data_IF_072158565262
#
_entry.id   IF_072158565262
#
_cell.length_a   1.000
_cell.length_b   1.000
_cell.length_c   1.000
_cell.angle_alpha   90.00
_cell.angle_beta   90.00
_cell.angle_gamma   90.00
#
_symmetry.space_group_name_H-M   'P 1'
#
loop_
_entity.id
_entity.type
_entity.pdbx_description
1 polymer ?
#
# COMPACT_ATOMS: atom_id res chain seq x y z
N UNK A 1 -35.59 -33.43 -11.26
CA UNK A 1 -35.03 -33.08 -10.35
C UNK A 1 -33.79 -32.97 -10.30
N UNK A 2 -33.02 -33.72 -10.51
CA UNK A 2 -31.18 -33.70 -10.37
C UNK A 2 -30.65 -32.60 -10.86
N UNK A 3 -31.05 -31.71 -11.91
CA UNK A 3 -30.65 -30.59 -12.28
C UNK A 3 -31.24 -28.99 -11.27
N UNK A 4 -31.97 -29.29 -10.91
CA UNK A 4 -32.55 -27.84 -10.00
C UNK A 4 -32.22 -28.09 -8.60
N UNK A 5 -31.64 -29.52 -8.15
CA UNK A 5 -30.92 -29.96 -7.01
C UNK A 5 -29.09 -29.26 -7.03
N UNK A 6 -28.67 -29.50 -8.15
CA UNK A 6 -27.72 -28.90 -8.82
C UNK A 6 -27.28 -27.16 -8.88
N UNK A 7 -28.73 -26.61 -9.47
CA UNK A 7 -28.16 -25.21 -9.43
C UNK A 7 -29.06 -24.98 -7.69
N UNK A 8 -29.71 -25.38 -6.80
CA UNK A 8 -29.64 -25.11 -5.60
C UNK A 8 -28.57 -24.91 -4.67
N UNK A 9 -27.79 -26.46 -4.36
CA UNK A 9 -26.65 -26.31 -4.58
C UNK A 9 -25.58 -25.57 -4.68
N UNK A 10 -25.53 -24.97 -6.29
CA UNK A 10 -24.56 -23.47 -6.35
C UNK A 10 -25.05 -22.56 -5.53
N UNK A 11 -26.57 -22.05 -5.17
CA UNK A 11 -26.84 -20.74 -4.60
C UNK A 11 -26.71 -20.84 -3.14
N UNK A 12 -26.47 -21.89 -2.52
CA UNK A 12 -26.15 -22.45 -1.43
C UNK A 12 -24.32 -21.96 -1.09
N UNK A 13 -23.79 -22.35 -2.02
CA UNK A 13 -22.31 -22.20 -2.08
C UNK A 13 -21.98 -20.64 -1.93
N UNK A 14 -23.26 -20.02 -3.14
CA UNK A 14 -22.69 -18.49 -3.22
C UNK A 14 -22.91 -17.62 -1.71
N UNK A 15 -23.39 -18.32 -0.86
CA UNK A 15 -23.83 -17.12 0.45
C UNK A 15 -22.41 -17.17 1.09
N UNK A 16 -21.33 -18.49 1.19
CA UNK A 16 -19.96 -18.79 2.05
C UNK A 16 -19.21 -17.60 1.36
N UNK A 17 -19.05 -17.12 0.30
CA UNK A 17 -18.33 -16.38 -0.09
C UNK A 17 -18.34 -14.65 0.49
N UNK A 18 -17.56 -14.56 1.57
CA UNK A 18 -17.36 -13.08 2.46
C UNK A 18 -16.18 -12.27 1.65
N UNK A 19 -16.04 -11.67 0.93
CA UNK A 19 -15.02 -10.30 0.72
C UNK A 19 -14.53 -10.10 2.04
N UNK A 20 -13.21 -10.43 2.07
CA UNK A 20 -12.41 -9.38 3.12
C UNK A 20 -11.52 -8.40 2.57
N UNK A 21 -10.56 -7.66 3.21
CA UNK A 21 -9.60 -6.53 3.47
C UNK A 21 -8.55 -6.68 4.27
N UNK A 22 -7.65 -6.32 3.52
CA UNK A 22 -6.19 -5.63 4.54
C UNK A 22 -6.39 -4.52 4.80
N UNK A 23 -6.01 -4.44 6.25
CA UNK A 23 -5.86 -3.14 6.79
C UNK A 23 -4.17 -3.22 7.11
N UNK A 24 -3.43 -2.32 7.30
CA UNK A 24 -2.51 -1.86 7.37
C UNK A 24 -2.16 -0.34 8.51
N UNK A 25 -2.59 -0.54 9.36
CA UNK A 25 -2.71 0.06 10.69
C UNK A 25 -0.95 1.30 10.26
N UNK A 26 -1.28 2.52 10.45
CA UNK A 26 -0.20 3.43 10.49
C UNK A 26 0.12 4.39 11.72
N UNK A 27 -0.72 4.18 12.80
CA UNK A 27 -0.71 4.31 13.63
C UNK A 27 0.69 3.75 14.64
N UNK A 28 0.53 3.98 15.98
CA UNK A 28 1.27 3.58 17.28
C UNK A 28 1.28 1.89 17.09
N UNK A 29 0.60 0.92 16.61
CA UNK A 29 0.46 -0.27 16.94
C UNK A 29 0.93 -1.14 15.22
N UNK A 30 1.56 -0.12 14.23
CA UNK A 30 2.26 -0.44 13.45
C UNK A 30 3.84 -1.03 13.74
N UNK A 31 4.35 -1.85 13.87
CA UNK A 31 5.90 -2.72 14.15
C UNK A 31 6.95 -2.19 12.90
N UNK A 32 6.18 -1.65 11.99
CA UNK A 32 7.66 -1.67 10.64
C UNK A 32 6.70 -0.51 9.78
N UNK A 33 6.91 0.93 10.04
CA UNK A 33 6.16 1.82 8.66
C UNK A 33 6.65 2.12 7.48
N UNK A 34 8.05 1.85 7.46
CA UNK A 34 8.74 2.21 6.27
C UNK A 34 8.50 1.10 5.10
N UNK A 35 8.34 -0.74 6.44
CA UNK A 35 8.19 -1.47 5.50
C UNK A 35 6.50 -1.74 5.04
N UNK A 36 6.05 -0.78 5.83
CA UNK A 36 4.49 -0.61 5.68
C UNK A 36 4.48 -0.07 4.10
N UNK A 37 4.70 1.12 3.77
CA UNK A 37 4.90 2.03 2.41
C UNK A 37 5.38 1.33 1.34
N UNK A 38 6.65 0.53 1.69
CA UNK A 38 7.17 -0.98 0.52
C UNK A 38 5.99 -1.66 0.10
N UNK A 39 5.40 -2.60 1.07
CA UNK A 39 3.95 -2.98 0.74
C UNK A 39 3.09 -2.09 -0.23
N UNK A 40 2.71 -1.28 0.40
CA UNK A 40 1.99 -0.41 -0.74
C UNK A 40 2.54 -0.32 -1.99
N UNK A 41 3.58 0.23 -1.60
CA UNK A 41 3.94 0.05 -3.15
C UNK A 41 4.26 -1.06 -3.93
N UNK A 42 4.87 -2.26 -3.75
CA UNK A 42 4.65 -3.72 -4.31
C UNK A 42 3.41 -3.98 -4.47
N UNK A 43 2.51 -4.26 -3.70
CA UNK A 43 0.84 -3.92 -4.31
C UNK A 43 0.34 -3.32 -5.83
N UNK A 44 1.03 -2.08 -5.30
CA UNK A 44 0.37 -1.03 -6.28
C UNK A 44 1.45 -1.39 -7.96
N UNK A 45 2.55 -1.83 -7.89
CA UNK A 45 3.55 -2.51 -8.64
C UNK A 45 2.80 -3.58 -9.44
N UNK A 46 1.98 -4.55 -8.54
CA UNK A 46 0.83 -5.42 -8.89
C UNK A 46 -0.33 -4.92 -9.54
N UNK A 47 -0.52 -3.88 -10.29
CA UNK A 47 -1.63 -3.43 -10.45
C UNK A 47 -2.91 -3.72 -9.54
N UNK A 48 -2.45 -3.58 -8.20
CA UNK A 48 -3.43 -3.86 -7.59
C UNK A 48 -3.59 -2.47 -6.63
N UNK A 49 -5.10 -1.93 -6.95
CA UNK A 49 -5.16 -0.45 -5.92
C UNK A 49 -5.06 -0.53 -4.64
N UNK A 50 -4.63 0.50 -4.01
CA UNK A 50 -4.59 0.92 -2.77
C UNK A 50 -5.43 1.76 -2.09
N UNK A 51 -6.39 1.74 -1.39
CA UNK A 51 -7.15 3.07 -0.68
C UNK A 51 -6.32 3.77 0.57
N UNK A 52 -5.71 4.51 0.46
CA UNK A 52 -4.90 5.55 1.73
C UNK A 52 -5.50 6.27 2.14
N UNK A 53 -6.44 5.89 3.23
CA UNK A 53 -7.30 6.55 4.08
C UNK A 53 -6.29 7.57 5.11
N UNK A 54 -6.24 8.83 4.12
CA UNK A 54 -5.97 9.65 5.13
C UNK A 54 -6.14 10.41 6.46
N UNK A 55 -5.61 10.48 7.67
CA UNK A 55 -5.86 10.83 8.82
C UNK A 55 -6.22 9.88 9.83
N UNK A 56 -6.77 9.03 9.08
CA UNK A 56 -7.25 7.59 9.69
C UNK A 56 -6.43 6.43 10.41
N UNK A 57 -6.03 6.67 11.48
CA UNK A 57 -5.23 5.84 12.03
C UNK A 57 -3.34 5.99 11.57
N UNK A 58 -3.51 6.69 11.62
CA UNK A 58 -2.04 7.67 10.82
C UNK A 58 -1.76 7.66 9.78
N UNK A 59 -2.76 7.06 8.80
CA UNK A 59 -2.95 7.08 7.61
C UNK A 59 -2.76 6.08 6.92
N UNK A 60 -3.69 4.84 7.26
CA UNK A 60 -4.00 3.89 7.41
C UNK A 60 -3.71 3.24 5.59
N UNK A 61 -3.60 2.06 5.16
CA UNK A 61 -3.82 1.33 4.02
C UNK A 61 -4.79 -0.10 4.01
N UNK A 62 -5.72 0.29 3.15
CA UNK A 62 -6.83 -0.58 2.75
C UNK A 62 -6.67 -1.22 1.17
N UNK A 63 -6.26 -2.32 1.08
CA UNK A 63 -6.00 -3.49 0.28
C UNK A 63 -7.24 -4.31 0.06
N UNK A 64 -7.87 -4.49 -0.70
CA UNK A 64 -8.50 -6.11 -1.04
C UNK A 64 -7.63 -6.93 -0.54
N UNK A 65 -8.22 -8.20 0.01
CA UNK A 65 -7.48 -9.54 0.64
C UNK A 65 -7.40 -10.29 -0.36
N UNK A 66 -6.02 -10.91 -0.11
CA UNK A 66 -4.87 -11.67 -1.36
C UNK A 66 -4.59 -12.31 -0.52
N UNK A 67 -4.32 -13.65 -0.45
CA UNK A 67 -3.50 -14.47 0.24
C UNK A 67 -1.84 -14.32 -0.20
N UNK A 68 -1.24 -13.71 -1.34
CA UNK A 68 -0.02 -13.88 -1.21
C UNK A 68 0.42 -12.06 -0.88
N UNK A 69 -0.52 -11.24 -0.43
CA UNK A 69 -0.59 -10.05 -0.17
C UNK A 69 -0.48 -9.92 1.48
N UNK A 70 -1.01 -10.94 2.23
CA UNK A 70 -0.80 -11.50 3.74
C UNK A 70 -0.04 -11.66 3.82
N UNK A 71 0.71 -12.53 3.32
CA UNK A 71 2.16 -13.63 3.03
C UNK A 71 3.36 -12.82 3.12
N UNK A 72 2.81 -11.92 2.46
CA UNK A 72 4.08 -10.92 2.04
C UNK A 72 4.05 -9.61 3.28
N UNK A 73 2.87 -9.31 3.75
CA UNK A 73 2.63 -8.64 4.88
C UNK A 73 3.54 -9.36 6.36
N UNK A 74 3.56 -10.47 6.53
CA UNK A 74 3.95 -11.34 7.45
C UNK A 74 5.40 -11.36 7.30
N UNK A 75 5.71 -11.62 5.95
CA UNK A 75 7.65 -11.63 5.76
C UNK A 75 7.96 -10.37 6.00
N UNK A 76 7.40 -9.50 5.91
CA UNK A 76 7.98 -8.08 5.50
C UNK A 76 7.81 -7.51 7.39
N UNK A 77 7.23 -8.61 7.81
CA UNK A 77 6.87 -8.04 9.45
C UNK A 77 6.65 -6.77 10.08
N UNK A 78 5.32 -6.55 8.92
CA UNK A 78 4.69 -5.50 9.36
C UNK A 78 2.92 -5.91 10.07
N UNK A 79 2.93 -4.68 10.99
CA UNK A 79 1.18 -5.08 11.74
C UNK A 79 0.41 -5.27 10.41
N UNK A 80 -0.65 -6.08 10.63
CA UNK A 80 -1.94 -5.60 9.73
C UNK A 80 -3.29 -6.56 10.25
N UNK A 81 -4.35 -6.47 9.67
CA UNK A 81 -5.71 -7.05 10.22
C UNK A 81 -6.60 -7.02 9.15
N UNK A 82 -7.00 -8.68 9.16
CA UNK A 82 -7.82 -9.09 7.77
C UNK A 82 -9.33 -8.33 8.39
N UNK A 83 -9.88 -7.69 7.87
CA UNK A 83 -11.46 -7.30 8.12
C UNK A 83 -12.50 -7.31 7.01
N UNK A 84 -13.77 -7.25 7.67
CA UNK A 84 -14.61 -8.02 7.11
C UNK A 84 -15.28 -6.90 6.13
N UNK A 85 -16.20 -6.70 5.17
CA UNK A 85 -17.12 -5.35 4.73
C UNK A 85 -17.57 -4.45 5.80
N UNK A 86 -18.06 -5.20 6.50
CA UNK A 86 -18.82 -4.47 7.34
C UNK A 86 -18.13 -3.20 8.69
N UNK A 87 -16.91 -3.96 8.17
CA UNK A 87 -15.82 -3.09 9.13
C UNK A 87 -15.56 -2.05 8.28
N UNK A 88 -15.21 -2.27 7.01
CA UNK A 88 -14.71 -1.41 5.67
C UNK A 88 -15.72 -0.56 5.91
N UNK A 89 -17.17 -0.60 5.77
CA UNK A 89 -17.98 0.42 5.63
C UNK A 89 -18.29 1.14 6.73
N UNK A 90 -17.87 0.70 8.05
CA UNK A 90 -18.17 1.63 8.94
C UNK A 90 -16.68 2.54 9.01
N UNK A 91 -15.49 2.09 8.61
CA UNK A 91 -14.29 2.70 8.55
C UNK A 91 -14.75 4.01 7.02
N UNK A 92 -15.28 3.61 6.47
CA UNK A 92 -15.43 4.47 5.02
C UNK A 92 -16.71 5.51 5.66
N UNK A 93 -17.78 5.50 6.30
CA UNK A 93 -18.62 5.93 6.63
C UNK A 93 -18.12 6.81 8.02
N UNK A 94 -17.03 6.83 8.71
CA UNK A 94 -16.54 6.99 9.66
C UNK A 94 -15.62 8.67 9.00
N UNK A 95 -14.75 8.21 7.70
CA UNK A 95 -13.80 8.66 6.87
C UNK A 95 -14.73 9.68 6.35
N UNK A 96 -15.82 9.69 5.94
CA UNK A 96 -16.94 10.70 4.87
C UNK A 96 -17.67 11.60 6.28
N UNK A 97 -17.19 11.64 7.45
CA UNK A 97 -17.72 12.75 8.17
C UNK A 97 -17.56 13.93 8.03
N UNK A 98 -18.22 14.89 7.66
CA UNK A 98 -18.42 16.50 7.34
C UNK A 98 -17.18 17.16 8.37
N UNK A 99 -17.73 16.55 9.98
CA UNK A 99 -17.17 17.50 11.16
C UNK A 99 -15.53 16.58 11.38
N UNK A 100 -15.24 15.45 10.44
CA UNK A 100 -13.99 14.46 10.57
C UNK A 100 -12.95 15.05 9.61
N UNK A 101 -11.60 15.57 9.71
CA UNK A 101 -10.33 15.85 9.08
C UNK A 101 -10.20 14.63 8.49
N UNK A 102 -10.55 13.65 7.77
CA UNK A 102 -10.23 12.62 7.16
C UNK A 102 -10.86 12.14 6.11
N UNK A 103 -9.78 11.35 4.76
CA UNK A 103 -9.88 11.49 3.18
C UNK A 103 -9.96 9.83 2.94
N UNK A 104 -10.36 9.52 2.11
CA UNK A 104 -9.96 8.06 0.95
C UNK A 104 -9.53 8.67 -0.07
N UNK A 105 -8.00 8.43 -0.18
CA UNK A 105 -7.61 8.41 -1.69
C UNK A 105 -7.31 7.05 -2.31
N UNK A 106 -8.09 7.31 -3.54
CA UNK A 106 -7.40 5.60 -4.36
C UNK A 106 -6.08 5.59 -5.38
N UNK A 107 -5.20 5.17 -4.83
CA UNK A 107 -4.14 4.74 -5.52
C UNK A 107 -4.01 3.82 -6.44
N UNK A 108 -3.60 3.82 -7.67
CA UNK A 108 -3.74 2.84 -8.86
C UNK A 108 -2.64 2.06 -9.36
N UNK A 109 -1.51 3.09 -9.18
CA UNK A 109 -0.27 3.50 -10.28
C UNK A 109 0.94 3.49 -9.20
N UNK A 110 1.93 2.70 -9.19
CA UNK A 110 2.81 2.90 -8.78
C UNK A 110 3.97 4.11 -9.28
N UNK A 111 4.31 5.03 -8.46
CA UNK A 111 4.96 6.26 -8.98
C UNK A 111 6.58 5.70 -9.52
N UNK A 112 7.45 5.80 -10.40
CA UNK A 112 8.39 5.99 -10.93
C UNK A 112 9.25 7.06 -9.61
N UNK A 113 10.34 7.37 -9.11
CA UNK A 113 10.56 7.63 -8.25
C UNK A 113 12.38 8.18 -9.01
N UNK A 114 12.46 9.42 -8.59
CA UNK A 114 13.63 10.08 -8.79
C UNK A 114 14.21 10.65 -7.47
N UNK A 115 15.67 10.26 -7.12
CA UNK A 115 15.86 11.09 -5.60
C UNK A 115 17.16 11.97 -6.19
N UNK A 116 17.03 13.22 -6.37
CA UNK A 116 18.17 14.44 -6.61
C UNK A 116 19.29 14.11 -5.53
N UNK A 117 20.77 13.99 -6.38
CA UNK A 117 21.94 13.88 -5.34
C UNK A 117 22.88 14.64 -6.23
N UNK A 118 23.28 15.88 -5.37
CA UNK A 118 24.56 16.46 -6.16
C UNK A 118 25.71 15.88 -6.11
N UNK A 119 26.40 16.12 -7.32
CA UNK A 119 27.91 15.69 -7.64
C UNK A 119 28.62 15.69 -6.48
N UNK A 120 29.18 14.96 -5.96
CA UNK A 120 30.31 14.47 -5.08
C UNK A 120 29.91 14.46 -3.55
N UNK A 121 28.56 14.44 -3.56
CA UNK A 121 28.07 13.97 -2.29
C UNK A 121 28.25 12.45 -1.83
N UNK A 122 28.50 11.65 -0.93
CA UNK A 122 29.13 10.52 -1.51
C UNK A 122 27.40 9.57 -1.53
N UNK A 123 27.33 8.84 -2.54
CA UNK A 123 26.22 7.83 -2.83
C UNK A 123 26.44 6.56 -2.12
N UNK A 124 25.32 6.51 -1.00
CA UNK A 124 25.53 4.74 -0.48
C UNK A 124 25.96 4.57 0.70
N UNK A 125 27.45 4.71 0.70
CA UNK A 125 28.64 4.19 0.99
C UNK A 125 28.50 4.68 2.73
N UNK A 126 28.01 6.32 3.14
CA UNK A 126 28.28 6.88 4.46
C UNK A 126 26.78 6.96 4.65
N UNK A 127 25.91 6.31 4.71
CA UNK A 127 24.60 6.42 5.06
C UNK A 127 23.69 7.35 5.51
N UNK A 128 24.48 8.74 4.83
CA UNK A 128 23.98 10.28 5.31
C UNK A 128 23.12 10.45 4.71
N UNK A 129 22.13 9.82 3.77
CA UNK A 129 20.87 10.15 3.11
C UNK A 129 19.71 9.50 3.61
N UNK A 130 19.00 9.75 4.56
CA UNK A 130 17.89 9.68 5.19
C UNK A 130 16.69 8.83 4.59
N UNK A 131 16.65 9.87 2.79
CA UNK A 131 15.32 9.28 1.85
C UNK A 131 16.06 8.11 1.21
N UNK A 132 17.42 8.33 0.84
CA UNK A 132 17.83 7.15 0.00
C UNK A 132 17.95 5.71 1.18
N UNK A 133 18.15 6.03 1.95
CA UNK A 133 17.89 4.81 3.07
C UNK A 133 16.58 4.42 3.80
N UNK A 134 15.69 4.99 3.43
CA UNK A 134 14.14 4.99 3.85
C UNK A 134 13.84 3.97 2.92
N UNK A 135 14.07 4.58 1.47
CA UNK A 135 13.16 4.01 0.18
C UNK A 135 13.65 2.17 0.17
N UNK A 136 15.54 2.50 0.39
CA UNK A 136 16.54 1.03 0.83
C UNK A 136 15.30 0.19 1.63
N UNK A 137 15.31 0.96 2.60
CA UNK A 137 14.72 -0.20 3.61
C UNK A 137 13.52 -0.22 3.41
N UNK A 138 12.12 0.34 3.02
CA UNK A 138 11.08 0.01 2.64
C UNK A 138 11.25 -0.73 1.00
N UNK A 139 12.66 -0.81 0.81
CA UNK A 139 12.58 -2.01 -0.84
C UNK A 139 11.77 -1.65 -1.94
N UNK A 140 11.43 0.58 -1.91
CA UNK A 140 11.01 1.45 -2.76
C UNK A 140 12.11 1.44 -4.04
N UNK A 141 12.24 1.44 -4.76
CA UNK A 141 13.00 1.27 -6.32
C UNK A 141 13.20 2.54 -6.80
N UNK A 142 14.47 3.52 -6.90
CA UNK A 142 14.76 4.84 -7.01
C UNK A 142 15.70 4.69 -7.96
N UNK A 143 15.58 5.82 -8.66
CA UNK A 143 16.84 6.40 -9.39
C UNK A 143 17.89 7.55 -9.01
N UNK A 144 18.80 7.66 -9.16
CA UNK A 144 19.61 8.93 -8.75
C UNK A 144 19.71 9.71 -9.84
N UNK A 145 19.25 11.30 -9.81
CA UNK A 145 19.27 11.95 -10.55
C UNK A 145 20.57 12.82 -10.13
N UNK A 146 21.44 13.67 -11.45
CA UNK A 146 22.27 14.74 -10.82
C UNK A 146 22.04 15.76 -11.52
N UNK A 147 22.70 17.47 -11.09
CA UNK A 147 22.37 18.43 -11.31
C UNK A 147 22.90 18.31 -12.95
N UNK A 148 23.19 17.90 -13.56
CA UNK A 148 24.29 17.98 -14.96
C UNK A 148 23.49 17.08 -15.68
N UNK A 149 22.79 16.36 -15.18
CA UNK A 149 21.77 15.54 -16.44
C UNK A 149 20.21 16.32 -16.18
N UNK A 150 19.94 16.76 -14.80
CA UNK A 150 18.96 17.65 -15.00
C UNK A 150 19.01 18.93 -16.21
N UNK A 151 20.29 19.83 -15.95
CA UNK A 151 20.42 21.16 -16.78
C UNK A 151 20.83 20.66 -17.96
N UNK A 152 21.52 19.54 -18.63
CA UNK A 152 21.26 18.84 -19.68
C UNK A 152 20.02 18.81 -20.24
N UNK A 153 19.18 18.34 -20.19
CA UNK A 153 17.61 18.12 -20.16
C UNK A 153 17.52 16.30 -19.93
N UNK A 154 18.37 15.47 -20.02
CA UNK A 154 19.00 14.44 -20.13
C UNK A 154 18.02 13.30 -19.32
N UNK A 155 16.71 13.95 -18.69
CA UNK A 155 16.15 12.48 -18.16
C UNK A 155 15.22 11.48 -18.38
N UNK A 156 15.71 10.68 -18.11
CA UNK A 156 14.75 9.55 -18.91
C UNK A 156 13.48 9.75 -18.83
N UNK A 157 12.86 9.45 -20.21
CA UNK A 157 10.89 9.88 -20.24
C UNK A 157 10.79 8.55 -20.12
#
# INVERSE_FOLDING_TARGET
MVKCCFTFIFLLLSLFARAASILIPMDETQKNHLKSYGIAYWVLKKEVAVDWLLNYRGGSFLIKYAQPIENECRVRGISYEVITDGQVNAILTEIASPEINMEMVKLETAAKIAVYSPNNVFTTKDYTDAVQLALEYAEIPYDIIYDEEILKGDLPK
#
